data_IF_071963953485
#
_entry.id   IF_071963953485
#
_cell.length_a   1.000
_cell.length_b   1.000
_cell.length_c   1.000
_cell.angle_alpha   90.00
_cell.angle_beta   90.00
_cell.angle_gamma   90.00
#
_symmetry.space_group_name_H-M   'P 1'
#
loop_
_entity.id
_entity.type
_entity.pdbx_description
1 polymer ?
#
# COMPACT_ATOMS: atom_id res chain seq x y z
N UNK A 1 -7.90 -13.24 21.85
CA UNK A 1 -6.97 -12.18 21.49
C UNK A 1 -6.09 -11.60 23.05
N UNK A 2 -4.96 -11.69 23.64
CA UNK A 2 -4.64 -10.93 24.58
C UNK A 2 -4.98 -8.91 24.38
N UNK A 3 -4.91 -8.22 25.21
CA UNK A 3 -4.48 -6.86 24.99
C UNK A 3 -3.35 -6.28 24.32
N UNK A 4 -2.52 -7.15 24.76
CA UNK A 4 -1.25 -7.01 23.83
C UNK A 4 -1.33 -7.39 22.53
N UNK A 5 -1.78 -8.44 22.22
CA UNK A 5 -2.07 -8.50 20.62
C UNK A 5 -2.58 -7.92 20.26
N UNK A 6 -3.85 -7.24 20.23
CA UNK A 6 -4.77 -6.18 19.86
C UNK A 6 -3.50 -4.78 19.72
N UNK A 7 -2.73 -4.42 20.53
CA UNK A 7 -2.26 -3.22 20.37
C UNK A 7 -0.77 -3.57 19.30
N UNK A 8 -0.20 -4.89 19.58
CA UNK A 8 0.69 -5.19 18.65
C UNK A 8 0.35 -4.82 17.36
N UNK A 9 -0.99 -5.61 16.98
CA UNK A 9 -1.59 -5.54 15.29
C UNK A 9 -2.15 -4.03 14.79
N UNK A 10 -2.67 -3.32 16.22
CA UNK A 10 -2.59 -1.73 15.55
C UNK A 10 -1.42 -1.20 15.08
N UNK A 11 -0.90 -1.27 16.29
CA UNK A 11 1.36 -0.91 16.45
C UNK A 11 1.03 -1.14 14.89
N UNK A 12 1.73 -2.62 14.23
CA UNK A 12 2.19 -2.86 12.98
C UNK A 12 1.79 -2.30 11.61
N UNK A 13 -0.07 -2.31 11.79
CA UNK A 13 -0.73 -1.35 11.14
C UNK A 13 -0.16 0.25 10.78
N UNK A 14 0.31 0.52 12.16
CA UNK A 14 0.36 2.57 11.83
C UNK A 14 1.59 2.34 11.46
N UNK A 15 2.62 1.65 11.89
CA UNK A 15 3.91 1.32 11.13
C UNK A 15 4.11 1.25 9.69
N UNK A 16 3.57 -0.02 9.45
CA UNK A 16 3.06 -0.05 8.00
C UNK A 16 2.23 0.91 7.11
N UNK A 17 1.68 0.99 7.69
CA UNK A 17 0.77 2.91 6.61
C UNK A 17 1.72 3.86 6.61
N UNK A 18 2.33 4.47 7.91
CA UNK A 18 3.52 5.01 7.78
C UNK A 18 4.90 4.88 6.52
N UNK A 19 5.21 3.61 6.77
CA UNK A 19 5.83 3.36 5.71
C UNK A 19 5.51 3.60 4.10
N UNK A 20 4.09 2.68 4.09
CA UNK A 20 3.57 2.64 2.47
C UNK A 20 3.57 4.18 2.19
N UNK A 21 2.79 4.73 3.16
CA UNK A 21 2.11 6.27 2.27
C UNK A 21 3.45 7.37 2.20
N UNK A 22 4.46 7.07 3.55
CA UNK A 22 5.32 7.86 4.00
C UNK A 22 6.42 8.12 2.58
N UNK A 23 6.60 6.33 2.03
CA UNK A 23 7.38 5.55 1.18
C UNK A 23 7.09 6.22 -0.65
N UNK A 24 5.74 5.91 -0.10
CA UNK A 24 5.05 6.56 -1.48
C UNK A 24 5.43 8.40 -2.31
N UNK A 25 5.08 8.67 -0.94
CA UNK A 25 5.30 10.15 -1.24
C UNK A 25 6.43 10.30 -1.26
N UNK A 26 7.49 9.99 -0.75
CA UNK A 26 9.08 10.12 -1.12
C UNK A 26 9.81 9.57 -2.33
N UNK A 27 9.22 8.74 -2.43
CA UNK A 27 9.63 8.21 -4.37
C UNK A 27 9.25 8.99 -5.17
N UNK A 28 7.66 9.15 -4.88
CA UNK A 28 7.32 10.62 -6.00
C UNK A 28 7.73 12.19 -5.83
N UNK A 29 8.30 12.20 -4.50
CA UNK A 29 9.58 13.24 -4.30
C UNK A 29 10.72 13.04 -5.31
N UNK A 30 11.56 11.69 -5.15
CA UNK A 30 12.59 11.42 -5.63
C UNK A 30 12.84 11.45 -7.05
N UNK A 31 11.37 10.97 -7.54
CA UNK A 31 11.38 10.48 -9.36
C UNK A 31 11.22 11.85 -9.81
N UNK A 32 11.13 13.44 -9.37
CA UNK A 32 11.12 14.54 -9.62
C UNK A 32 12.58 15.05 -10.36
N UNK A 33 13.19 14.54 -9.38
CA UNK A 33 14.65 15.13 -10.24
C UNK A 33 15.37 14.34 -11.42
N UNK A 34 14.99 13.27 -11.93
CA UNK A 34 15.09 12.63 -13.00
C UNK A 34 16.62 12.24 -12.67
N UNK A 35 16.76 11.67 -11.43
CA UNK A 35 18.17 11.38 -11.21
C UNK A 35 18.02 9.57 -11.69
N UNK A 36 19.61 8.91 -11.43
CA UNK A 36 19.56 7.47 -11.38
C UNK A 36 19.44 6.80 -9.55
N UNK A 37 19.93 8.16 -8.93
CA UNK A 37 19.58 7.80 -7.64
C UNK A 37 18.06 7.90 -6.91
N UNK A 38 17.46 8.89 -8.07
CA UNK A 38 15.78 9.04 -7.92
C UNK A 38 15.28 7.56 -7.90
N UNK A 39 15.63 6.95 -9.16
CA UNK A 39 15.03 5.88 -9.66
C UNK A 39 15.46 4.57 -8.70
N UNK A 40 16.71 4.33 -8.27
CA UNK A 40 17.56 3.60 -7.02
C UNK A 40 16.56 3.51 -6.06
N UNK A 41 16.04 4.89 -5.05
CA UNK A 41 15.26 4.92 -4.06
C UNK A 41 13.78 4.44 -4.40
N UNK A 42 13.43 4.75 -5.42
CA UNK A 42 11.95 4.12 -5.81
C UNK A 42 12.37 2.49 -6.35
N UNK A 43 13.13 1.75 -6.78
CA UNK A 43 13.57 0.79 -6.75
C UNK A 43 13.72 -0.28 -5.29
N UNK A 44 14.04 0.86 -4.61
CA UNK A 44 14.42 0.29 -2.89
C UNK A 44 13.20 0.16 -2.13
N UNK A 45 12.68 1.53 -2.36
CA UNK A 45 11.34 1.48 -2.38
C UNK A 45 9.76 0.30 -2.14
N UNK A 46 10.25 -0.41 -3.32
CA UNK A 46 9.34 -1.32 -4.02
C UNK A 46 9.64 -3.06 -2.39
N UNK A 47 10.89 -3.09 -2.78
CA UNK A 47 11.19 -3.98 -1.45
C UNK A 47 10.10 -3.77 -0.12
N UNK A 48 10.80 -2.39 0.30
CA UNK A 48 10.36 -2.20 1.40
C UNK A 48 8.77 -2.14 1.74
N UNK A 49 8.24 -1.64 0.57
CA UNK A 49 6.70 -1.53 0.26
C UNK A 49 5.69 -2.89 0.36
N UNK A 50 6.34 -3.77 -0.45
CA UNK A 50 6.00 -5.24 -0.40
C UNK A 50 6.22 -6.13 0.84
N UNK A 51 7.17 -5.93 1.70
CA UNK A 51 7.62 -6.42 2.73
C UNK A 51 6.80 -6.05 3.77
N UNK A 52 6.02 -4.54 4.21
CA UNK A 52 5.77 -3.79 4.45
C UNK A 52 3.74 -4.58 4.43
N UNK A 53 3.59 -4.34 3.29
CA UNK A 53 1.85 -4.52 2.87
C UNK A 53 1.84 -6.33 3.51
N UNK A 54 2.60 -7.33 2.95
CA UNK A 54 2.92 -8.38 3.21
C UNK A 54 2.29 -8.52 4.60
N UNK A 55 3.13 -8.38 5.75
CA UNK A 55 3.07 -7.92 6.83
C UNK A 55 1.65 -7.12 7.35
N UNK A 56 1.20 -6.39 6.99
CA UNK A 56 -0.59 -6.20 6.98
C UNK A 56 -1.28 -6.73 6.61
N UNK A 57 -1.26 -7.14 5.26
CA UNK A 57 -2.06 -8.43 4.87
C UNK A 57 -2.49 -9.34 5.98
N UNK A 58 -1.03 -10.44 6.52
CA UNK A 58 -1.12 -11.24 7.30
C UNK A 58 -1.57 -11.15 8.69
N UNK A 59 -1.46 -9.92 9.01
CA UNK A 59 -1.65 -9.97 10.49
C UNK A 59 -3.35 -9.11 10.00
N UNK A 60 -3.86 -8.61 8.99
CA UNK A 60 -5.10 -8.15 9.24
C UNK A 60 -5.69 -9.54 8.75
N UNK A 61 -5.82 -10.24 7.90
CA UNK A 61 -6.25 -11.58 7.95
C UNK A 61 -6.16 -12.15 9.21
N UNK A 62 -5.31 -12.61 10.01
CA UNK A 62 -5.02 -13.19 10.65
C UNK A 62 -5.83 -12.55 11.93
N UNK A 63 -6.20 -11.38 12.10
CA UNK A 63 -7.13 -10.73 12.92
C UNK A 63 -8.39 -10.92 12.59
N UNK A 64 -8.83 -11.10 11.13
CA UNK A 64 -10.51 -11.35 10.78
C UNK A 64 -10.22 -12.70 11.23
N UNK A 65 -9.91 -13.39 10.86
CA UNK A 65 -9.72 -15.19 11.44
C UNK A 65 -10.09 -15.48 12.72
N UNK A 66 -9.32 -14.95 13.81
CA UNK A 66 -9.96 -14.71 15.18
C UNK A 66 -10.70 -14.07 15.38
N UNK A 67 -11.88 -12.90 14.68
CA UNK A 67 -12.99 -12.46 15.30
C UNK A 67 -14.06 -13.22 14.79
N UNK A 68 -13.67 -13.82 13.49
CA UNK A 68 -14.41 -14.49 12.76
C UNK A 68 -15.76 -13.87 11.72
N UNK A 69 -15.68 -14.18 10.49
CA UNK A 69 -16.15 -13.02 8.94
C UNK A 69 -17.98 -12.94 9.94
N UNK A 70 -18.15 -11.68 9.55
CA UNK A 70 -19.41 -11.63 9.33
C UNK A 70 -20.07 -12.56 8.43
N UNK A 71 -21.16 -12.89 8.58
CA UNK A 71 -22.14 -13.64 7.27
C UNK A 71 -22.25 -12.14 6.24
N UNK A 72 -21.95 -12.88 4.77
CA UNK A 72 -22.02 -11.81 3.74
C UNK A 72 -23.62 -10.79 3.70
N UNK A 73 -24.67 -10.91 3.97
CA UNK A 73 -25.44 -10.81 3.91
C UNK A 73 -25.47 -9.19 4.76
N UNK A 74 -24.69 -9.47 6.40
CA UNK A 74 -24.49 -8.15 7.23
C UNK A 74 -23.98 -6.66 6.40
N UNK A 75 -24.27 -5.46 7.12
CA UNK A 75 -23.87 -4.77 6.46
C UNK A 75 -22.40 -4.91 6.85
N UNK A 76 -21.94 -5.28 7.93
CA UNK A 76 -20.79 -5.53 8.07
C UNK A 76 -19.81 -6.28 7.47
N UNK A 77 -20.53 -7.36 6.66
CA UNK A 77 -19.93 -8.56 5.90
C UNK A 77 -19.80 -7.39 4.14
N UNK A 78 -20.54 -6.79 3.98
CA UNK A 78 -20.34 -5.80 2.96
C UNK A 78 -19.46 -4.96 2.83
N UNK A 79 -19.62 -4.41 3.81
CA UNK A 79 -18.20 -3.24 4.06
C UNK A 79 -17.08 -3.91 4.65
N UNK A 80 -17.05 -4.87 5.17
CA UNK A 80 -15.35 -5.69 4.67
C UNK A 80 -15.30 -5.75 3.64
N UNK A 81 -15.91 -6.74 2.94
CA UNK A 81 -16.37 -7.08 1.27
C UNK A 81 -15.69 -6.08 0.41
N UNK A 82 -16.37 -4.54 0.76
CA UNK A 82 -15.95 -3.37 -0.19
C UNK A 82 -14.06 -3.37 0.30
N UNK A 83 -13.76 -3.33 1.66
CA UNK A 83 -12.44 -2.98 2.26
C UNK A 83 -11.57 -4.25 1.30
N UNK A 84 -12.06 -5.28 1.63
CA UNK A 84 -11.08 -6.22 0.63
C UNK A 84 -10.56 -5.74 -0.66
N UNK A 85 -11.76 -5.73 -1.10
CA UNK A 85 -11.78 -5.46 -2.65
C UNK A 85 -11.28 -4.55 -3.24
N UNK A 86 -10.87 -2.74 -2.66
CA UNK A 86 -10.54 -2.10 -2.11
C UNK A 86 -8.90 -2.38 -2.25
N UNK A 87 -8.29 -2.98 -1.20
CA UNK A 87 -6.72 -3.33 -0.90
C UNK A 87 -6.78 -4.36 -1.93
N UNK A 88 -7.33 -5.51 -2.74
CA UNK A 88 -7.29 -6.20 -3.78
C UNK A 88 -6.74 -5.25 -5.11
N UNK A 89 -7.56 -4.10 -5.64
CA UNK A 89 -7.25 -3.10 -6.37
C UNK A 89 -6.16 -2.21 -6.28
N UNK A 90 -5.40 -2.40 -5.01
CA UNK A 90 -4.58 -1.01 -4.65
C UNK A 90 -3.35 -2.43 -4.89
N UNK A 91 -3.43 -3.41 -4.24
CA UNK A 91 -2.26 -4.50 -4.72
C UNK A 91 -2.14 -4.75 -5.86
N UNK A 92 -2.64 -5.04 -6.91
CA UNK A 92 -2.62 -5.12 -8.22
C UNK A 92 -1.94 -4.02 -9.17
N UNK A 93 -3.04 -2.55 -8.78
CA UNK A 93 -2.22 -1.91 -9.44
C UNK A 93 -0.80 -1.78 -8.69
N UNK A 94 -0.56 -1.96 -7.44
CA UNK A 94 0.92 -1.64 -7.29
C UNK A 94 1.95 -2.68 -7.72
N UNK A 95 1.50 -3.82 -8.32
CA UNK A 95 1.94 -5.12 -9.29
C UNK A 95 2.86 -4.00 -10.44
N UNK A 96 1.73 -3.33 -11.11
CA UNK A 96 2.08 -2.32 -12.50
C UNK A 96 2.72 -1.57 -12.07
N UNK A 97 3.18 -0.88 -10.73
CA UNK A 97 4.01 0.00 -10.72
C UNK A 97 5.20 -0.76 -10.40
N UNK A 98 5.51 -1.53 -9.92
CA UNK A 98 6.62 -2.17 -9.79
C UNK A 98 7.64 -2.76 -10.93
N UNK A 99 6.18 -3.56 -12.03
CA UNK A 99 6.63 -3.76 -12.91
C UNK A 99 7.27 -2.69 -14.03
N UNK A 100 6.94 -1.68 -14.22
CA UNK A 100 7.68 -0.37 -14.77
C UNK A 100 8.85 0.12 -14.00
N UNK A 101 9.36 0.24 -12.80
CA UNK A 101 10.02 0.59 -12.09
C UNK A 101 11.42 -0.57 -12.28
N UNK A 102 11.17 -1.84 -12.38
CA UNK A 102 11.73 -3.11 -12.83
C UNK A 102 11.98 -2.59 -14.56
N UNK A 103 10.97 -2.43 -15.58
CA UNK A 103 11.58 -1.64 -16.61
C UNK A 103 12.65 -0.98 -16.81
N UNK A 104 12.47 0.03 -15.81
CA UNK A 104 13.26 1.09 -16.02
C UNK A 104 14.70 0.98 -15.34
N UNK A 105 14.73 -0.17 -14.46
CA UNK A 105 16.29 -0.64 -14.01
C UNK A 105 16.81 -1.51 -14.82
N UNK A 106 16.45 -2.15 -16.00
CA UNK A 106 16.81 -2.58 -16.93
C UNK A 106 16.90 -1.86 -17.99
N UNK A 107 16.05 -0.76 -18.58
CA UNK A 107 16.63 0.38 -19.63
C UNK A 107 18.07 0.54 -19.84
N UNK A 108 18.72 0.33 -20.38
CA UNK A 108 19.98 0.61 -20.26
C UNK A 108 20.52 1.93 -20.97
N UNK A 109 19.58 2.33 -22.04
CA UNK A 109 20.03 3.24 -23.17
C UNK A 109 18.96 4.25 -23.70
N UNK A 110 17.48 4.59 -22.98
CA UNK A 110 16.46 5.34 -23.56
C UNK A 110 16.12 5.96 -22.20
N UNK A 111 16.45 7.14 -22.01
CA UNK A 111 15.62 8.10 -20.86
C UNK A 111 14.37 8.11 -20.97
N UNK A 112 13.92 7.30 -20.39
CA UNK A 112 12.29 7.12 -20.75
C UNK A 112 11.74 8.50 -19.56
N UNK A 113 10.28 8.80 -20.32
CA UNK A 113 9.42 10.39 -19.49
C UNK A 113 9.28 9.48 -17.96
N UNK A 114 10.10 10.32 -16.86
CA UNK A 114 9.59 9.99 -15.46
C UNK A 114 8.19 10.41 -15.32
N UNK A 115 7.52 11.11 -15.88
CA UNK A 115 6.52 11.38 -16.04
C UNK A 115 5.43 10.21 -14.84
N UNK A 116 5.60 9.01 -16.27
CA UNK A 116 5.11 7.79 -15.62
C UNK A 116 4.81 7.25 -14.09
N UNK A 117 6.20 7.19 -13.49
CA UNK A 117 6.48 6.52 -12.21
C UNK A 117 6.38 7.56 -11.17
N UNK A 118 6.37 8.78 -11.60
CA UNK A 118 5.52 9.82 -11.08
C UNK A 118 4.20 9.76 -10.86
N UNK A 119 3.48 9.76 -11.55
CA UNK A 119 1.88 9.39 -11.97
C UNK A 119 1.37 8.18 -10.87
N UNK A 120 2.48 6.95 -11.21
CA UNK A 120 2.02 5.86 -10.41
C UNK A 120 2.23 6.26 -9.01
N UNK A 121 3.67 6.72 -8.59
CA UNK A 121 3.20 6.66 -7.12
C UNK A 121 2.14 8.38 -6.81
N UNK A 122 2.03 9.23 -7.34
CA UNK A 122 1.23 10.13 -6.98
C UNK A 122 -0.45 9.41 -6.96
N UNK A 123 -0.79 8.34 -7.47
CA UNK A 123 -1.65 7.67 -7.84
C UNK A 123 -1.86 6.45 -6.09
N UNK A 124 -0.34 5.59 -6.02
CA UNK A 124 -0.30 5.38 -5.19
C UNK A 124 -0.49 5.78 -3.57
N UNK A 125 -0.31 6.77 -3.45
CA UNK A 125 -0.58 8.00 -2.23
C UNK A 125 -1.48 8.11 -2.10
N UNK A 126 -2.26 8.74 -3.34
CA UNK A 126 -3.62 8.53 -3.20
C UNK A 126 -4.45 7.44 -3.08
N UNK A 127 -4.51 6.88 -3.49
CA UNK A 127 -5.19 5.22 -3.40
C UNK A 127 -4.89 4.68 -1.51
N UNK A 128 -3.91 5.06 -1.19
CA UNK A 128 -3.60 4.85 0.36
C UNK A 128 -4.16 6.02 1.09
N UNK A 129 -4.72 7.02 0.59
CA UNK A 129 -5.14 8.39 1.62
C UNK A 129 -6.85 7.96 1.33
N UNK A 130 -6.86 7.40 0.45
CA UNK A 130 -8.55 6.68 -0.03
C UNK A 130 -8.93 5.44 0.87
N UNK A 131 -7.91 5.20 1.13
CA UNK A 131 -7.81 3.74 2.08
C UNK A 131 -7.79 3.93 3.29
N UNK A 132 -7.51 4.68 4.15
CA UNK A 132 -7.42 5.16 5.54
C UNK A 132 -8.25 6.30 5.61
N UNK A 133 -8.93 7.18 4.51
CA UNK A 133 -10.86 7.82 5.31
C UNK A 133 -11.39 7.21 4.92
N UNK A 134 -11.64 5.94 4.23
CA UNK A 134 -12.50 4.91 3.52
C UNK A 134 -12.72 4.18 5.11
N UNK A 135 -11.43 3.74 5.72
CA UNK A 135 -11.47 3.29 7.10
C UNK A 135 -11.86 4.01 8.16
N UNK A 136 -11.68 5.68 8.05
CA UNK A 136 -12.13 6.60 8.91
C UNK A 136 -13.93 6.55 9.21
N UNK A 137 -14.28 6.84 7.71
CA UNK A 137 -15.98 6.69 8.02
C UNK A 137 -16.25 5.79 8.36
N UNK A 138 -15.72 4.54 8.32
CA UNK A 138 -16.21 3.10 8.25
C UNK A 138 -16.00 3.06 10.25
N UNK A 139 -15.04 3.71 10.80
CA UNK A 139 -15.07 3.14 12.38
C UNK A 139 -15.79 4.26 12.98
N UNK A 140 -16.66 5.16 12.12
CA UNK A 140 -17.64 6.65 12.83
C UNK A 140 -18.44 6.14 12.58
N UNK A 141 -19.01 5.91 11.09
CA UNK A 141 -20.94 5.53 11.13
C UNK A 141 -20.95 6.16 9.92
#
# INVERSE_FOLDING_TARGET
>A
MSAASALLVRFVHIVGMTILFGGAIGAWVATRTTSDRGIELAARYEWIFWGAMGVIVVTGVGNLGAVGPPGPETTWGLVLTVKLALVVVFVLGSFVRTLVVLGWLRAATVTPDATSLRTLYAATAGWLLVLVAFAEVLAHG
#
